data_IF_255450277667
#
_entry.id   IF_255450277667
#
_cell.length_a   1.000
_cell.length_b   1.000
_cell.length_c   1.000
_cell.angle_alpha   90.00
_cell.angle_beta   90.00
_cell.angle_gamma   90.00
#
_symmetry.space_group_name_H-M   'P 1'
#
loop_
_entity.id
_entity.type
_entity.pdbx_description
1 polymer ?
#
# COMPACT_ATOMS: atom_id res chain seq x y z
N UNK A 1 12.92 -11.73 8.03
CA UNK A 1 11.88 -12.41 7.27
C UNK A 1 11.08 -11.07 6.41
N UNK A 2 11.14 -11.31 5.28
CA UNK A 2 10.04 -10.61 4.61
C UNK A 2 8.63 -10.86 4.59
N UNK A 3 7.97 -10.32 4.99
CA UNK A 3 6.53 -10.07 5.17
C UNK A 3 5.77 -9.43 3.92
N UNK A 4 4.73 -10.26 3.28
CA UNK A 4 3.88 -9.96 1.75
C UNK A 4 2.74 -10.05 1.93
N UNK A 5 1.77 -8.41 1.58
CA UNK A 5 -0.13 -9.43 1.78
C UNK A 5 0.26 -8.65 0.08
N UNK A 6 -0.98 -9.14 -0.51
CA UNK A 6 -1.71 -8.70 -1.64
C UNK A 6 -3.20 -7.87 -0.80
N UNK A 7 -3.44 -6.72 -0.92
CA UNK A 7 -4.66 -6.29 -0.12
C UNK A 7 -5.44 -5.13 -1.16
N UNK A 8 -6.56 -4.85 -0.87
CA UNK A 8 -7.63 -4.05 -1.56
C UNK A 8 -6.89 -3.15 -1.76
N UNK A 9 -7.24 -2.39 -2.80
CA UNK A 9 -6.92 -1.12 -3.68
C UNK A 9 -7.48 0.06 -2.78
N UNK A 10 -8.38 0.05 -1.73
CA UNK A 10 -8.95 0.51 -0.99
C UNK A 10 -8.38 0.62 0.54
N UNK A 11 -7.32 -0.51 0.87
CA UNK A 11 -6.70 -0.57 2.21
C UNK A 11 -5.47 0.53 2.28
N UNK A 12 -5.36 1.92 3.29
CA UNK A 12 -4.97 1.75 4.19
C UNK A 12 -3.38 1.50 4.52
N UNK A 13 -2.00 1.26 4.07
CA UNK A 13 -0.99 0.67 4.76
C UNK A 13 -0.25 1.42 4.93
N UNK A 14 0.03 1.99 6.32
CA UNK A 14 0.74 2.85 6.94
C UNK A 14 1.58 2.07 7.84
N UNK A 15 2.86 3.02 7.66
CA UNK A 15 4.41 2.68 8.50
C UNK A 15 4.31 2.03 9.60
N UNK A 16 3.31 2.43 10.30
CA UNK A 16 3.23 1.80 12.27
C UNK A 16 2.09 0.76 12.57
N UNK A 17 1.55 0.35 11.89
CA UNK A 17 0.47 -0.67 11.66
C UNK A 17 0.25 -1.63 10.69
N UNK A 18 0.25 -2.77 11.06
CA UNK A 18 -0.02 -4.04 10.41
C UNK A 18 -1.58 -4.00 9.41
N UNK A 19 -1.70 -4.25 8.04
CA UNK A 19 -2.70 -3.88 7.84
C UNK A 19 -3.48 -5.60 7.64
N UNK A 20 -3.94 -5.12 9.11
CA UNK A 20 -5.10 -5.69 10.09
C UNK A 20 -6.46 -6.11 8.96
N UNK A 21 -7.19 -5.42 7.92
CA UNK A 21 -8.17 -5.88 7.45
C UNK A 21 -7.62 -6.17 6.27
N UNK A 22 -6.80 -6.46 5.92
CA UNK A 22 -5.97 -6.66 4.06
C UNK A 22 -6.60 -8.53 4.45
N UNK A 23 -7.65 -8.86 3.93
CA UNK A 23 -7.65 -10.28 3.16
C UNK A 23 -6.47 -10.52 2.02
N UNK A 24 -5.72 -11.16 2.43
CA UNK A 24 -5.00 -11.63 1.02
C UNK A 24 -5.38 -11.68 -0.38
N UNK A 25 -5.86 -10.86 -1.04
CA UNK A 25 -6.39 -11.09 -2.12
C UNK A 25 -5.54 -12.01 -2.63
N UNK A 26 -6.57 -13.40 -3.25
CA UNK A 26 -6.52 -14.33 -4.14
C UNK A 26 -6.88 -13.90 -5.73
N UNK A 27 -7.47 -13.68 -5.54
CA UNK A 27 -7.78 -13.58 -6.76
C UNK A 27 -8.67 -12.41 -6.95
N UNK A 28 -9.67 -12.02 -8.24
CA UNK A 28 -10.34 -10.64 -8.71
C UNK A 28 -10.53 -11.05 -9.86
N UNK A 29 -11.09 -10.16 -10.79
CA UNK A 29 -12.17 -9.98 -11.64
C UNK A 29 -12.62 -8.30 -12.06
N UNK A 30 -12.13 -8.01 -13.42
CA UNK A 30 -12.59 -6.63 -13.81
C UNK A 30 -13.20 -6.56 -14.85
N UNK A 31 -14.25 -5.84 -15.20
CA UNK A 31 -14.92 -5.71 -16.59
C UNK A 31 -14.17 -5.96 -17.68
N UNK A 32 -14.48 -6.11 -19.00
CA UNK A 32 -13.43 -5.45 -20.11
C UNK A 32 -13.46 -4.22 -20.37
N UNK A 33 -12.18 -3.76 -20.10
CA UNK A 33 -11.64 -2.33 -20.31
C UNK A 33 -11.58 -1.26 -19.09
N UNK A 34 -11.65 -2.38 -18.08
CA UNK A 34 -11.69 -1.62 -16.75
C UNK A 34 -10.12 -2.21 -16.33
N UNK A 35 -9.70 -0.80 -15.56
CA UNK A 35 -8.26 -1.66 -14.94
C UNK A 35 -8.62 -2.05 -13.66
N UNK A 36 -8.28 -3.16 -12.93
CA UNK A 36 -7.92 -3.58 -11.94
C UNK A 36 -6.89 -3.69 -10.95
N UNK A 37 -7.09 -2.95 -10.02
CA UNK A 37 -6.11 -2.47 -9.10
C UNK A 37 -5.95 -2.81 -7.69
N UNK A 38 -4.84 -3.13 -7.26
CA UNK A 38 -4.25 -3.67 -5.49
C UNK A 38 -3.29 -3.04 -5.13
N UNK A 39 -2.58 -3.57 -3.87
CA UNK A 39 -1.40 -3.03 -3.46
C UNK A 39 -0.63 -4.39 -3.10
N UNK A 40 0.33 -4.87 -3.36
CA UNK A 40 1.46 -5.20 -2.50
C UNK A 40 2.27 -4.64 -1.36
N UNK A 41 1.51 -5.01 0.17
CA UNK A 41 1.70 -4.46 1.63
C UNK A 41 3.08 -5.30 1.65
N UNK A 42 4.49 -4.74 1.63
CA UNK A 42 5.59 -5.33 2.70
C UNK A 42 5.95 -4.55 3.67
N UNK A 43 7.15 -5.35 4.73
CA UNK A 43 7.08 -5.53 5.81
C UNK A 43 8.41 -6.33 5.69
N UNK A 44 9.66 -5.69 6.34
CA UNK A 44 10.93 -6.88 6.88
C UNK A 44 10.72 -6.96 8.27
N UNK A 45 11.09 -7.95 9.36
CA UNK A 45 11.08 -8.42 10.40
C UNK A 45 12.33 -8.46 10.71
N UNK A 46 13.52 -8.21 9.83
CA UNK A 46 14.78 -8.28 10.24
C UNK A 46 15.78 -6.82 9.16
N UNK A 47 16.53 -6.41 9.54
CA UNK A 47 17.81 -5.68 8.69
C UNK A 47 17.67 -6.20 7.50
N UNK A 48 17.88 -5.56 6.21
CA UNK A 48 17.82 -5.42 4.78
C UNK A 48 19.04 -4.80 4.37
N UNK A 49 19.81 -5.20 4.19
CA UNK A 49 21.19 -4.76 3.66
C UNK A 49 21.35 -4.00 1.67
N UNK A 50 20.88 -3.03 2.08
CA UNK A 50 20.39 -2.20 0.34
C UNK A 50 19.17 -2.71 -0.10
N UNK A 51 19.21 -2.11 -1.69
CA UNK A 51 18.06 -2.20 -2.16
C UNK A 51 17.27 -3.44 -2.22
N UNK A 52 16.51 -4.25 -2.33
CA UNK A 52 15.33 -5.15 -2.99
C UNK A 52 14.87 -5.01 -4.26
N UNK A 53 15.06 -6.19 -5.43
CA UNK A 53 14.16 -5.85 -6.67
C UNK A 53 12.87 -6.45 -6.81
N UNK A 54 11.74 -5.68 -7.31
CA UNK A 54 10.68 -5.98 -7.78
C UNK A 54 10.35 -6.15 -9.14
N UNK A 55 9.93 -7.98 -9.26
CA UNK A 55 9.89 -7.72 -10.56
C UNK A 55 8.29 -8.87 -10.61
N UNK A 56 7.97 -8.26 -11.49
CA UNK A 56 6.36 -9.47 -11.83
C UNK A 56 7.45 -10.29 -12.83
N UNK A 57 6.19 -11.72 -11.86
CA UNK A 57 7.09 -12.94 -12.32
C UNK A 57 6.32 -13.13 -14.05
N UNK A 58 6.64 -14.24 -14.65
CA UNK A 58 6.35 -14.68 -15.62
C UNK A 58 4.87 -15.04 -16.13
N UNK A 59 4.23 -14.04 -16.49
CA UNK A 59 3.05 -14.01 -16.57
C UNK A 59 2.37 -13.22 -17.85
N UNK A 60 1.55 -14.23 -18.79
CA UNK A 60 0.41 -13.84 -19.95
C UNK A 60 0.01 -12.20 -19.93
N UNK A 61 -0.03 -11.64 -18.01
CA UNK A 61 -0.69 -10.12 -18.32
C UNK A 61 0.67 -9.16 -18.07
N UNK A 62 2.26 -9.32 -17.81
CA UNK A 62 3.34 -9.17 -17.41
C UNK A 62 3.15 -7.97 -18.15
N UNK A 63 2.87 -7.73 -19.87
CA UNK A 63 2.67 -6.35 -20.65
C UNK A 63 1.20 -5.39 -20.10
N UNK A 64 0.78 -5.88 -18.95
CA UNK A 64 -0.39 -4.98 -18.99
C UNK A 64 -0.14 -4.74 -17.19
N UNK A 65 0.62 -5.39 -16.79
CA UNK A 65 1.31 -4.52 -15.11
C UNK A 65 2.08 -3.53 -15.17
N UNK A 66 1.46 -2.44 -14.45
CA UNK A 66 2.13 -1.35 -14.10
C UNK A 66 2.23 -1.33 -12.78
N UNK A 67 3.25 -0.71 -12.22
CA UNK A 67 3.84 -1.03 -10.62
C UNK A 67 4.71 0.90 -10.19
N UNK A 68 3.46 1.08 -9.13
CA UNK A 68 3.59 2.23 -9.13
C UNK A 68 4.15 2.63 -7.30
N UNK A 69 4.50 3.23 -6.72
CA UNK A 69 5.17 3.22 -5.28
C UNK A 69 4.00 4.03 -4.68
N UNK A 70 3.28 3.33 -3.36
CA UNK A 70 3.00 4.36 -2.56
C UNK A 70 3.47 5.26 -1.72
N UNK A 71 3.66 6.20 -1.47
CA UNK A 71 4.35 6.81 -0.46
C UNK A 71 3.63 7.74 0.61
N UNK A 72 4.17 7.29 1.37
CA UNK A 72 3.37 8.51 2.76
C UNK A 72 4.09 9.62 2.66
N UNK A 73 2.96 10.29 3.03
CA UNK A 73 2.77 11.93 2.69
C UNK A 73 2.52 12.41 4.43
N UNK A 74 3.13 13.76 4.93
CA UNK A 74 3.14 13.81 5.91
C UNK A 74 1.81 14.94 5.96
N UNK A 75 0.73 14.60 7.02
CA UNK A 75 -0.22 15.11 7.13
C UNK A 75 -0.88 15.60 8.89
N UNK A 76 -0.47 17.06 8.59
CA UNK A 76 -0.58 17.70 9.87
C UNK A 76 -1.81 18.37 10.54
N UNK A 77 -2.96 19.04 9.41
CA UNK A 77 -3.85 19.32 9.32
C UNK A 77 -5.42 17.81 9.39
N UNK A 78 -5.81 17.41 10.29
CA UNK A 78 -6.85 16.06 10.29
C UNK A 78 -8.43 16.56 9.90
N UNK A 79 -8.44 17.94 9.67
CA UNK A 79 -9.93 18.29 9.37
C UNK A 79 -10.63 18.84 11.10
N UNK A 80 -11.84 18.29 10.68
CA UNK A 80 -12.97 18.37 11.82
C UNK A 80 -12.94 17.46 12.57
N UNK A 81 -12.45 16.18 11.72
CA UNK A 81 -12.54 14.84 12.43
C UNK A 81 -12.41 14.80 14.26
N UNK A 82 -11.37 15.99 14.31
CA UNK A 82 -10.25 15.97 15.84
C UNK A 82 -11.73 16.46 16.47
N UNK A 83 -12.55 17.30 16.02
CA UNK A 83 -13.74 18.19 16.76
C UNK A 83 -14.58 17.18 17.17
N UNK A 84 -15.15 15.67 16.25
CA UNK A 84 -16.09 15.13 15.99
C UNK A 84 -16.10 14.74 17.48
N UNK A 85 -17.09 14.15 17.83
CA UNK A 85 -17.69 12.69 19.11
C UNK A 85 -17.16 11.25 18.53
N UNK A 86 -16.55 10.71 19.47
CA UNK A 86 -16.09 9.66 18.67
C UNK A 86 -16.93 8.51 17.77
N UNK A 87 -18.14 9.24 18.45
CA UNK A 87 -19.69 8.15 17.79
C UNK A 87 -19.82 8.62 16.25
N UNK A 88 -19.00 9.58 15.73
CA UNK A 88 -19.19 10.29 14.43
C UNK A 88 -17.40 10.00 13.51
N UNK A 89 -16.86 9.75 14.20
CA UNK A 89 -15.17 9.01 13.50
C UNK A 89 -15.32 7.88 13.41
N UNK A 90 -16.37 6.93 13.06
CA UNK A 90 -16.33 5.84 12.70
C UNK A 90 -15.90 5.97 11.16
N UNK A 91 -15.55 5.25 10.49
CA UNK A 91 -15.00 5.13 9.15
C UNK A 91 -14.09 5.93 8.84
N UNK A 92 -13.41 6.91 9.85
CA UNK A 92 -11.68 7.42 9.83
C UNK A 92 -10.82 6.20 9.96
N UNK A 93 -9.96 6.14 9.06
CA UNK A 93 -8.79 5.28 9.38
C UNK A 93 -7.73 5.95 10.62
N UNK A 94 -7.15 7.12 10.06
CA UNK A 94 -6.66 7.66 11.83
C UNK A 94 -7.52 9.63 11.73
N UNK A 95 -7.11 9.49 13.07
CA UNK A 95 -7.85 10.54 13.60
C UNK A 95 -7.10 11.49 14.28
N UNK A 96 -5.44 11.15 13.96
CA UNK A 96 -4.51 12.20 14.76
C UNK A 96 -3.41 11.99 13.42
N UNK A 97 -2.36 13.62 13.54
CA UNK A 97 -1.35 13.85 12.23
C UNK A 97 -0.27 13.04 12.39
N UNK A 98 -0.03 12.59 11.01
CA UNK A 98 0.76 11.69 10.89
C UNK A 98 1.03 11.24 9.60
N UNK A 99 1.99 10.45 9.05
CA UNK A 99 2.11 9.57 7.77
C UNK A 99 1.11 9.18 7.51
N UNK A 100 0.48 9.25 5.96
CA UNK A 100 -0.73 8.58 5.68
C UNK A 100 -0.08 8.16 3.70
N UNK A 101 -0.55 6.88 3.28
CA UNK A 101 0.22 6.36 2.19
C UNK A 101 -1.11 7.11 0.94
N UNK A 102 -0.39 7.43 0.26
CA UNK A 102 -1.55 8.58 -0.57
C UNK A 102 -0.79 8.80 -1.86
N UNK A 103 -0.04 9.16 -2.04
CA UNK A 103 0.51 9.88 -3.44
C UNK A 103 1.57 8.75 -3.86
N UNK A 104 0.76 8.03 -5.45
CA UNK A 104 1.38 7.17 -6.11
C UNK A 104 2.43 8.16 -6.96
N UNK A 105 3.41 7.34 -6.66
CA UNK A 105 4.57 8.10 -7.59
C UNK A 105 4.89 6.48 -9.01
N UNK A 106 4.91 7.42 -10.30
CA UNK A 106 5.56 6.15 -11.29
C UNK A 106 7.31 6.01 -11.08
N UNK A 107 8.41 6.31 -9.69
CA UNK A 107 9.12 6.25 -9.57
C UNK A 107 9.39 4.50 -8.94
N UNK A 108 8.68 3.42 -8.98
CA UNK A 108 9.65 2.18 -8.63
C UNK A 108 10.62 1.74 -9.96
N UNK A 109 11.74 2.01 -9.66
CA UNK A 109 12.67 1.84 -10.47
C UNK A 109 13.21 0.20 -10.15
N UNK A 110 12.13 -0.61 -10.08
CA UNK A 110 12.29 -2.12 -9.88
C UNK A 110 12.99 -1.97 -8.53
N UNK A 111 13.37 -0.94 -7.89
CA UNK A 111 14.25 -1.03 -6.27
C UNK A 111 13.03 -0.31 -5.06
N UNK A 112 13.04 -1.29 -3.99
CA UNK A 112 12.29 -1.27 -3.24
C UNK A 112 13.42 -0.72 -1.96
N UNK A 113 12.71 -0.02 -0.42
CA UNK A 113 13.45 -0.26 0.65
C UNK A 113 12.59 -0.52 1.69
N UNK A 114 13.20 -1.22 2.72
CA UNK A 114 12.53 -1.80 3.86
C UNK A 114 13.41 -1.29 5.35
N UNK A 115 13.14 -0.64 5.67
CA UNK A 115 12.99 -0.54 7.54
C UNK A 115 12.54 -1.43 8.07
N UNK A 116 13.26 -1.95 9.43
CA UNK A 116 12.67 -3.04 9.86
C UNK A 116 11.72 -2.36 10.91
N UNK A 117 10.34 -3.10 10.40
CA UNK A 117 9.14 -3.57 11.10
C UNK A 117 8.89 -2.11 10.90
N UNK A 118 8.55 -0.98 9.52
CA UNK A 118 7.95 -0.36 9.31
C UNK A 118 7.18 -0.95 7.43
N UNK A 119 6.19 -0.68 7.44
CA UNK A 119 5.14 -1.39 6.11
C UNK A 119 5.15 -0.22 5.27
N UNK A 120 5.35 -0.92 3.86
CA UNK A 120 5.25 -0.35 2.96
C UNK A 120 3.99 -0.35 1.88
N UNK A 121 3.91 -0.03 0.86
CA UNK A 121 3.34 -0.72 -0.26
C UNK A 121 3.70 -0.02 -1.87
N UNK A 122 3.44 -1.02 -2.96
CA UNK A 122 3.16 -0.86 -3.83
C UNK A 122 2.46 -0.94 -4.53
N UNK A 123 1.61 -0.20 -5.31
CA UNK A 123 0.36 -0.12 -6.26
C UNK A 123 0.61 -1.04 -7.43
N UNK A 124 -0.59 -1.91 -7.53
CA UNK A 124 -0.69 -2.56 -8.78
C UNK A 124 -1.51 -2.45 -9.59
N UNK A 125 -1.24 -2.29 -10.73
CA UNK A 125 -2.71 -1.35 -11.76
C UNK A 125 -2.53 -2.72 -12.99
N UNK A 126 -3.78 -3.29 -13.35
CA UNK A 126 -3.63 -4.14 -14.22
C UNK A 126 -4.93 -3.96 -15.34
N UNK A 127 -4.49 -3.47 -16.98
CA UNK A 127 -5.20 -3.34 -17.87
C UNK A 127 -5.58 -4.55 -18.87
#
# INVERSE_FOLDING_TARGET
MLDLRLVSPLAKVFPDAEPVHALTLKKGSALRGEKYCFQLAYCCNTFVRGPMKLEVAESPLKKHIRLLRVVNVATARMGDVVMRKPEEQVGFERTKPGLFPDLLKDDVQKILYADPLVWYAVWVEVD
#
